data_IF_306228977312
#
_entry.id   IF_306228977312
#
_cell.length_a   1.000
_cell.length_b   1.000
_cell.length_c   1.000
_cell.angle_alpha   90.00
_cell.angle_beta   90.00
_cell.angle_gamma   90.00
#
_symmetry.space_group_name_H-M   'P 1'
#
loop_
_entity.id
_entity.type
_entity.pdbx_description
1 polymer ?
#
# COMPACT_ATOMS: atom_id res chain seq x y z
N UNK A 1 -14.21 -44.71 -31.48
CA UNK A 1 -13.94 -43.63 -31.97
C UNK A 1 -13.51 -42.72 -31.30
N UNK A 2 -12.40 -41.95 -31.58
CA UNK A 2 -11.62 -40.37 -31.00
C UNK A 2 -11.68 -39.89 -30.01
N UNK A 3 -10.44 -40.55 -29.36
CA UNK A 3 -9.09 -38.91 -28.64
C UNK A 3 -9.71 -37.99 -29.20
N UNK A 4 -9.47 -36.51 -28.21
CA UNK A 4 -8.74 -36.73 -26.93
C UNK A 4 -9.14 -35.32 -26.50
N UNK A 5 -8.84 -34.71 -25.13
CA UNK A 5 -8.69 -32.86 -24.86
C UNK A 5 -8.26 -32.95 -23.62
N UNK A 6 -6.84 -32.44 -23.12
CA UNK A 6 -6.29 -31.48 -22.86
C UNK A 6 -7.11 -30.52 -21.82
N UNK A 7 -7.32 -31.50 -20.25
CA UNK A 7 -7.36 -30.23 -19.12
C UNK A 7 -6.22 -29.49 -19.12
N UNK A 8 -6.02 -28.11 -19.59
CA UNK A 8 -5.42 -26.83 -19.45
C UNK A 8 -5.64 -26.51 -17.96
N UNK A 9 -4.63 -27.05 -17.64
CA UNK A 9 -4.38 -26.76 -15.95
C UNK A 9 -3.91 -25.16 -16.37
N UNK A 10 -4.55 -24.03 -15.99
CA UNK A 10 -4.11 -22.64 -16.05
C UNK A 10 -3.12 -22.95 -14.71
N UNK A 11 -1.85 -22.40 -14.34
CA UNK A 11 -1.14 -21.48 -13.31
C UNK A 11 -1.28 -20.44 -13.37
N UNK A 12 -2.19 -19.98 -12.55
CA UNK A 12 -2.47 -18.40 -12.54
C UNK A 12 -1.39 -18.25 -11.26
N UNK A 13 -0.12 -18.19 -11.86
CA UNK A 13 0.72 -17.23 -10.46
C UNK A 13 0.50 -15.76 -10.43
N UNK A 14 -0.99 -15.48 -9.65
CA UNK A 14 -0.90 -14.38 -8.86
C UNK A 14 -0.30 -13.39 -8.21
N UNK A 15 1.33 -13.28 -8.86
CA UNK A 15 1.56 -11.66 -7.95
C UNK A 15 0.78 -10.84 -7.83
N UNK A 16 0.21 -10.59 -7.27
CA UNK A 16 -0.47 -9.52 -6.45
C UNK A 16 0.54 -8.89 -5.95
N UNK A 17 1.00 -7.72 -6.53
CA UNK A 17 1.44 -6.85 -5.63
C UNK A 17 0.86 -6.17 -4.61
N UNK A 18 1.09 -6.75 -3.29
CA UNK A 18 -0.26 -6.05 -2.59
C UNK A 18 0.17 -5.12 -1.55
N UNK A 19 1.76 -5.14 -1.37
CA UNK A 19 2.19 -3.62 -0.63
C UNK A 19 3.72 -3.61 -1.49
N UNK A 20 3.66 -2.04 -1.59
CA UNK A 20 5.15 -1.68 -2.39
C UNK A 20 4.39 -0.20 -2.94
N UNK A 21 5.64 -0.05 -3.64
CA UNK A 21 5.55 1.69 -4.74
C UNK A 21 4.67 1.68 -5.45
N UNK A 22 3.98 -0.17 -5.74
CA UNK A 22 3.34 -0.32 -7.17
C UNK A 22 2.32 -1.13 -6.12
N UNK A 23 2.02 -0.97 -4.82
CA UNK A 23 1.30 -2.26 -4.26
C UNK A 23 -0.22 -1.70 -3.99
N UNK A 24 -1.14 -2.73 -4.95
CA UNK A 24 -2.62 -2.24 -4.65
C UNK A 24 -2.92 -2.22 -3.79
N UNK A 25 -2.80 -3.12 -2.67
CA UNK A 25 -3.27 -2.82 -1.27
C UNK A 25 -2.55 -1.64 -0.47
N UNK A 26 -1.52 -1.46 -0.78
CA UNK A 26 -0.90 -0.47 0.33
C UNK A 26 0.73 0.27 -0.41
N UNK A 27 0.24 1.36 -1.21
CA UNK A 27 1.78 2.07 -1.72
C UNK A 27 1.58 2.11 -3.06
N UNK A 28 0.91 1.56 -3.73
CA UNK A 28 0.87 2.09 -5.17
C UNK A 28 0.33 3.71 -5.44
N UNK A 29 0.21 4.11 -6.39
CA UNK A 29 -0.83 5.18 -7.48
C UNK A 29 -2.07 4.68 -7.34
N UNK A 30 -2.44 5.38 -6.97
CA UNK A 30 -4.39 5.78 -7.81
C UNK A 30 -4.75 7.25 -7.93
N UNK A 31 -6.00 7.14 -8.78
CA UNK A 31 -6.59 8.24 -9.08
C UNK A 31 -8.18 7.98 -8.37
N UNK A 32 -8.51 6.96 -8.28
CA UNK A 32 -9.51 6.50 -7.49
C UNK A 32 -9.69 5.14 -6.97
N UNK A 33 -10.66 4.55 -5.80
CA UNK A 33 -10.79 3.87 -4.97
C UNK A 33 -10.71 2.18 -5.82
N UNK A 34 -11.00 2.64 -7.10
CA UNK A 34 -11.33 1.51 -8.47
C UNK A 34 -10.19 0.82 -8.85
N UNK A 35 -9.29 1.63 -8.67
CA UNK A 35 -7.53 1.07 -9.00
C UNK A 35 -6.79 0.25 -8.02
N UNK A 36 -7.42 0.78 -6.24
CA UNK A 36 -6.53 -0.32 -5.43
C UNK A 36 -7.36 -1.87 -5.24
N UNK A 37 -6.96 -2.76 -5.03
CA UNK A 37 -7.20 -4.15 -4.83
C UNK A 37 -8.60 -3.79 -3.56
N UNK A 38 -9.70 -4.66 -3.63
CA UNK A 38 -10.84 -4.62 -2.74
C UNK A 38 -10.37 -4.63 -1.34
N UNK A 39 -11.25 -3.69 -0.49
CA UNK A 39 -10.90 -3.48 0.60
C UNK A 39 -9.71 -2.51 0.98
N UNK A 40 -9.09 -1.97 -0.06
CA UNK A 40 -8.08 -0.75 0.14
C UNK A 40 -8.99 0.35 -0.56
N UNK A 41 -8.19 1.61 -0.29
CA UNK A 41 -9.28 2.63 -1.07
C UNK A 41 -8.17 3.91 -1.64
N UNK A 42 -8.54 4.69 -2.47
CA UNK A 42 -6.76 5.74 -2.84
C UNK A 42 -6.95 6.92 -1.50
N UNK A 43 -6.20 7.33 -1.07
CA UNK A 43 -5.61 8.77 -0.04
C UNK A 43 -5.06 9.26 -1.15
N UNK A 44 -5.59 10.87 -1.10
CA UNK A 44 -5.18 11.96 -1.88
C UNK A 44 -4.95 12.86 -1.45
N UNK A 45 -4.52 14.20 -1.98
CA UNK A 45 -3.94 15.70 -1.17
C UNK A 45 -2.13 15.81 -1.39
N UNK A 46 -2.06 16.90 -0.68
CA UNK A 46 -0.74 17.18 -1.09
C UNK A 46 -0.16 16.47 -0.41
N UNK A 47 -0.44 15.83 0.71
CA UNK A 47 0.71 14.73 0.97
C UNK A 47 0.49 12.87 0.31
N UNK A 48 0.28 13.03 -0.63
CA UNK A 48 -0.38 12.02 -1.71
C UNK A 48 -0.29 12.50 -3.04
N UNK A 49 0.63 12.69 -3.33
CA UNK A 49 0.96 13.13 -4.73
C UNK A 49 0.70 11.91 -5.84
N UNK A 50 0.16 12.11 -6.80
CA UNK A 50 -0.44 11.29 -7.99
C UNK A 50 -1.72 10.24 -6.97
N UNK A 51 -1.98 10.12 -5.13
CA UNK A 51 -3.04 9.36 -4.78
C UNK A 51 -1.48 8.15 -4.61
N UNK A 52 -2.43 7.26 -2.89
CA UNK A 52 -1.71 5.88 -2.56
C UNK A 52 -3.02 5.32 -2.45
N UNK A 53 -2.70 4.00 -2.54
CA UNK A 53 -3.22 3.15 -2.03
C UNK A 53 -2.95 2.61 -0.74
N UNK A 54 -4.02 2.48 0.18
CA UNK A 54 -3.92 2.02 1.68
C UNK A 54 -5.02 1.85 1.62
N UNK A 55 -5.23 0.92 3.07
CA UNK A 55 -6.08 0.32 4.43
C UNK A 55 -6.42 0.74 5.42
N UNK A 56 -7.87 0.66 5.92
CA UNK A 56 -7.46 1.74 7.70
C UNK A 56 -6.98 0.30 8.49
N UNK A 57 -6.66 1.03 9.80
CA UNK A 57 -5.85 0.50 10.70
C UNK A 57 -6.04 0.74 12.31
N UNK A 58 -5.95 0.21 13.12
CA UNK A 58 -5.68 0.08 14.51
C UNK A 58 -4.10 0.41 15.27
N UNK A 59 -3.79 -0.21 14.37
CA UNK A 59 -2.05 -0.59 14.44
C UNK A 59 -1.79 -1.31 13.05
N UNK A 60 -0.42 -1.45 13.67
CA UNK A 60 0.35 -2.38 12.71
C UNK A 60 -0.01 -4.01 12.51
N UNK A 61 -0.46 -4.29 13.38
CA UNK A 61 -0.87 -6.12 13.15
C UNK A 61 -1.81 -5.83 12.00
N UNK A 62 -3.09 -4.68 11.78
CA UNK A 62 -4.51 -5.00 10.96
C UNK A 62 -3.20 -4.20 9.32
N UNK A 63 -2.11 -3.98 8.80
CA UNK A 63 -1.56 -3.57 8.02
C UNK A 63 -0.94 -4.91 7.39
N UNK A 64 -1.19 -5.31 6.15
CA UNK A 64 -0.48 -6.10 5.42
C UNK A 64 0.93 -5.76 5.06
N UNK A 65 1.96 -7.01 5.12
CA UNK A 65 3.50 -6.83 4.90
C UNK A 65 3.66 -6.11 6.02
N UNK A 66 5.19 -5.16 5.78
CA UNK A 66 5.87 -4.13 6.65
C UNK A 66 5.34 -2.70 6.79
N UNK A 67 4.16 -2.15 5.92
CA UNK A 67 3.48 -1.50 6.37
C UNK A 67 3.04 -0.83 7.94
N UNK A 68 2.99 0.72 7.82
CA UNK A 68 2.64 0.96 9.57
C UNK A 68 1.61 1.63 9.33
N UNK A 69 0.96 1.56 10.48
CA UNK A 69 -0.08 2.67 10.72
C UNK A 69 -0.26 3.53 11.70
N UNK A 70 -0.13 4.63 10.63
CA UNK A 70 -0.12 6.10 11.31
C UNK A 70 -1.41 6.61 11.41
N UNK A 71 -1.18 7.69 12.52
CA UNK A 71 -2.25 8.11 12.52
C UNK A 71 -2.75 9.37 12.07
N UNK A 72 -3.67 9.28 10.88
CA UNK A 72 -4.15 9.67 10.00
C UNK A 72 -5.68 9.48 9.52
N UNK A 73 -6.12 10.21 9.15
CA UNK A 73 -8.07 9.97 8.82
C UNK A 73 -8.13 9.01 9.93
N UNK A 74 -7.68 9.00 11.53
CA UNK A 74 -8.43 7.57 12.11
C UNK A 74 -8.13 6.15 11.53
N UNK A 75 -6.73 6.39 11.60
CA UNK A 75 -5.36 5.27 10.90
C UNK A 75 -5.51 4.35 9.46
N UNK A 76 -4.29 4.90 9.24
CA UNK A 76 -4.55 4.35 7.49
C UNK A 76 -2.46 3.51 7.38
N UNK A 77 -2.45 3.05 6.39
CA UNK A 77 -1.37 1.92 6.18
C UNK A 77 -0.21 2.55 5.46
N UNK A 78 0.50 2.80 5.57
CA UNK A 78 1.93 3.45 4.53
C UNK A 78 2.94 2.74 4.79
N UNK A 79 3.37 2.66 3.56
CA UNK A 79 5.44 2.20 3.56
C UNK A 79 6.20 2.90 4.37
N UNK A 80 6.68 1.65 5.11
CA UNK A 80 7.72 2.08 6.09
C UNK A 80 9.10 2.73 5.32
N UNK A 81 10.08 3.64 5.83
CA UNK A 81 11.53 4.30 5.34
C UNK A 81 11.91 4.30 6.11
N UNK A 82 13.63 3.99 6.08
CA UNK A 82 14.79 4.31 6.64
C UNK A 82 15.38 5.90 6.29
N UNK A 83 15.18 6.37 4.72
CA UNK A 83 15.55 7.30 4.46
C UNK A 83 14.67 7.74 3.19
N UNK A 84 14.99 8.70 2.46
CA UNK A 84 14.19 9.34 1.41
C UNK A 84 14.19 8.40 0.25
N UNK A 85 15.63 7.57 0.33
CA UNK A 85 16.05 6.85 -0.78
C UNK A 85 15.05 5.81 -1.09
N UNK A 86 14.25 5.34 -0.18
CA UNK A 86 13.08 3.77 -0.19
C UNK A 86 12.24 4.72 -0.41
N UNK A 87 12.22 5.67 -0.73
CA UNK A 87 10.69 6.36 -1.12
C UNK A 87 10.81 6.27 -2.45
N UNK A 88 10.47 6.19 -3.38
CA UNK A 88 10.91 5.79 -4.41
C UNK A 88 9.69 6.29 -5.74
N UNK A 89 8.66 6.32 -5.65
CA UNK A 89 7.78 7.04 -6.15
C UNK A 89 8.16 9.21 -6.38
N UNK A 90 7.78 9.04 -7.42
CA UNK A 90 7.93 10.90 -7.25
C UNK A 90 7.22 11.64 -6.64
N UNK A 91 8.14 12.60 -6.01
CA UNK A 91 6.58 13.78 -4.78
C UNK A 91 6.72 13.04 -3.43
N UNK A 92 7.44 11.59 -3.12
CA UNK A 92 7.07 11.23 -1.84
C UNK A 92 8.84 11.40 -1.33
N UNK A 93 8.56 11.42 -0.18
CA UNK A 93 9.96 11.82 0.82
C UNK A 93 9.62 10.87 2.32
N UNK A 94 10.79 10.69 2.98
CA UNK A 94 10.66 9.87 4.10
C UNK A 94 10.40 11.20 5.54
N UNK A 95 9.39 10.79 6.17
CA UNK A 95 8.94 11.37 6.88
C UNK A 95 8.32 10.74 8.08
N UNK A 96 8.60 11.84 9.67
CA UNK A 96 7.99 10.47 10.77
C UNK A 96 6.99 11.19 11.21
N UNK A 97 5.90 10.12 11.20
CA UNK A 97 4.50 10.34 11.36
C UNK A 97 3.95 9.79 13.19
N UNK A 98 3.39 10.44 13.54
CA UNK A 98 2.61 9.73 14.77
C UNK A 98 1.94 8.11 14.84
N UNK A 99 2.80 7.34 15.22
CA UNK A 99 1.74 5.72 15.11
C UNK A 99 0.66 5.61 15.61
N UNK A 100 -0.52 5.32 15.12
CA UNK A 100 -1.74 5.05 15.75
C UNK A 100 -2.07 4.66 16.97
N UNK A 101 -1.32 3.30 17.18
CA UNK A 101 -1.49 2.64 18.65
C UNK A 101 -1.09 2.72 19.67
N UNK A 102 0.64 3.76 19.38
CA UNK A 102 1.63 4.32 20.43
C UNK A 102 1.67 5.36 20.47
N UNK A 103 2.82 5.95 21.48
CA UNK A 103 3.29 7.08 21.11
C UNK A 103 4.05 7.71 20.31
N UNK A 104 4.52 6.49 20.04
CA UNK A 104 5.86 6.09 19.12
C UNK A 104 5.68 7.23 17.67
N UNK A 105 6.87 7.56 17.03
CA UNK A 105 7.11 8.03 15.53
C UNK A 105 7.61 7.11 14.91
N UNK A 106 6.91 6.68 13.69
CA UNK A 106 7.01 5.75 12.69
C UNK A 106 7.20 6.68 11.45
N UNK A 107 8.83 6.18 10.78
CA UNK A 107 9.24 6.82 9.60
C UNK A 107 8.00 5.99 8.33
N UNK A 108 7.78 6.88 7.77
CA UNK A 108 6.60 6.05 6.32
C UNK A 108 7.31 7.54 4.97
N UNK A 109 6.65 6.79 3.95
CA UNK A 109 6.63 7.37 2.48
C UNK A 109 5.49 8.64 2.44
N UNK A 110 5.59 9.76 2.51
CA UNK A 110 4.21 10.67 2.00
C UNK A 110 5.16 11.70 1.38
N UNK A 111 3.72 12.46 0.86
CA UNK A 111 3.91 14.17 -0.03
C UNK A 111 5.52 14.66 0.39
N UNK A 112 6.03 15.02 -0.14
CA UNK A 112 7.08 16.45 0.39
C UNK A 112 8.55 16.80 -0.17
#
# INVERSE_FOLDING_TARGET
>A
MRTPWLALLLLASGCAVNVGPDGLAVGGPCIDEFDCVTGSYCLRGSDFPNGTCTTNCRGDGDCRGDSRCVDLESGVCLLPCETNADCVREGYSCHEMDARATTDRVSVCTGG
#
